data_IF_043457160639
#
_entry.id   IF_043457160639
#
_cell.length_a   1.000
_cell.length_b   1.000
_cell.length_c   1.000
_cell.angle_alpha   90.00
_cell.angle_beta   90.00
_cell.angle_gamma   90.00
#
_symmetry.space_group_name_H-M   'P 1'
#
loop_
_entity.id
_entity.type
_entity.pdbx_description
1 polymer ?
#
# COMPACT_ATOMS: atom_id res chain seq x y z
N UNK A 1 -15.78 15.07 18.31
CA UNK A 1 -16.56 16.19 17.90
C UNK A 1 -15.81 16.05 16.37
N UNK A 2 -16.69 15.73 15.62
CA UNK A 2 -16.41 16.52 13.46
C UNK A 2 -16.43 18.14 13.55
N UNK A 3 -15.31 18.32 12.65
CA UNK A 3 -15.42 19.55 11.99
C UNK A 3 -15.50 19.95 10.95
N UNK A 4 -16.83 20.72 10.50
CA UNK A 4 -17.41 20.91 9.33
C UNK A 4 -17.09 22.29 8.65
N UNK A 5 -16.29 21.90 6.97
CA UNK A 5 -16.00 22.56 6.66
C UNK A 5 -17.51 23.92 6.37
N UNK A 6 -16.98 25.20 6.36
CA UNK A 6 -17.44 26.33 5.82
C UNK A 6 -18.48 26.41 4.52
N UNK A 7 -17.38 25.63 3.92
CA UNK A 7 -16.88 26.27 2.65
C UNK A 7 -17.87 25.52 1.28
N UNK A 8 -17.33 24.26 1.88
CA UNK A 8 -18.28 22.53 1.29
C UNK A 8 -18.82 21.61 2.45
N UNK A 9 -19.32 21.94 3.63
CA UNK A 9 -19.71 20.90 4.45
C UNK A 9 -18.76 20.12 4.74
N UNK A 10 -17.47 19.50 3.90
CA UNK A 10 -16.51 18.45 4.33
C UNK A 10 -16.53 18.31 6.01
N UNK A 11 -17.22 17.04 6.50
CA UNK A 11 -16.78 16.35 8.38
C UNK A 11 -15.12 16.42 8.43
N UNK A 12 -14.28 17.08 9.14
CA UNK A 12 -13.07 16.41 9.19
C UNK A 12 -12.70 16.24 10.74
N UNK A 13 -11.96 14.87 10.70
CA UNK A 13 -11.59 14.01 12.33
C UNK A 13 -11.07 15.13 13.32
N UNK A 14 -10.52 16.54 12.73
CA UNK A 14 -9.38 17.16 13.42
C UNK A 14 -9.52 18.82 13.24
N UNK A 15 -9.21 19.47 14.07
CA UNK A 15 -9.90 21.38 14.10
C UNK A 15 -8.52 21.92 13.02
N UNK A 16 -7.32 20.95 13.16
CA UNK A 16 -6.09 21.45 12.66
C UNK A 16 -6.52 20.63 10.81
N UNK A 17 -7.19 19.41 10.99
CA UNK A 17 -6.94 19.14 9.61
C UNK A 17 -8.45 19.99 8.88
N UNK A 18 -9.31 20.93 9.78
CA UNK A 18 -10.67 21.58 8.89
C UNK A 18 -9.34 22.92 8.48
N UNK A 19 -9.06 23.78 9.55
CA UNK A 19 -7.77 24.77 8.88
C UNK A 19 -7.11 24.44 7.96
N UNK A 20 -6.24 23.40 7.70
CA UNK A 20 -5.38 23.27 6.22
C UNK A 20 -6.54 22.76 5.22
N UNK A 21 -7.38 22.44 5.14
CA UNK A 21 -8.43 22.11 4.27
C UNK A 21 -9.31 23.85 3.89
N UNK A 22 -9.95 24.54 5.01
CA UNK A 22 -10.03 25.77 4.73
C UNK A 22 -9.24 26.50 3.72
N UNK A 23 -7.29 26.50 4.39
CA UNK A 23 -6.62 27.19 3.53
C UNK A 23 -6.92 26.64 1.96
N UNK A 24 -6.83 25.74 1.50
CA UNK A 24 -7.05 25.33 0.30
C UNK A 24 -8.10 25.91 -0.13
N UNK A 25 -9.62 26.36 0.09
CA UNK A 25 -10.38 26.79 -0.40
C UNK A 25 -9.81 28.40 -0.90
N UNK A 26 -9.07 29.21 0.30
CA UNK A 26 -8.61 30.85 0.12
C UNK A 26 -6.99 30.20 -0.71
N UNK A 27 -6.30 29.67 -1.04
CA UNK A 27 -5.14 29.43 -2.24
C UNK A 27 -4.16 30.10 -1.32
N UNK A 28 -4.34 29.73 0.60
CA UNK A 28 -3.31 29.83 1.52
C UNK A 28 -2.23 28.91 1.38
N UNK A 29 -1.26 28.78 1.13
CA UNK A 29 0.10 27.41 0.93
C UNK A 29 0.47 28.09 1.98
N UNK A 30 1.18 27.56 3.18
CA UNK A 30 1.82 27.34 4.59
C UNK A 30 3.16 27.41 3.76
N UNK A 31 3.51 26.08 2.52
CA UNK A 31 4.69 25.49 2.07
C UNK A 31 4.78 25.53 0.78
N UNK A 32 5.64 26.32 0.46
CA UNK A 32 6.18 26.74 -0.71
C UNK A 32 7.91 26.71 -1.33
N UNK A 33 7.66 26.15 -2.58
CA UNK A 33 9.11 26.43 -3.45
C UNK A 33 9.10 25.89 -5.15
N UNK A 34 9.84 26.59 -5.76
CA UNK A 34 10.02 26.54 -7.31
C UNK A 34 8.75 26.70 -7.55
N UNK A 35 8.20 27.84 -7.56
CA UNK A 35 6.60 28.37 -7.66
C UNK A 35 5.21 27.20 -7.33
N UNK A 36 5.65 26.07 -6.79
CA UNK A 36 4.76 25.24 -6.22
C UNK A 36 3.94 25.54 -4.94
N UNK A 37 3.30 25.54 -4.77
CA UNK A 37 2.47 25.63 -3.03
C UNK A 37 2.04 24.40 -2.84
N UNK A 38 2.22 24.00 -1.24
CA UNK A 38 2.13 22.82 -0.75
C UNK A 38 0.97 23.26 0.46
N UNK A 39 0.02 22.53 0.66
CA UNK A 39 -1.08 22.39 1.55
C UNK A 39 -0.67 21.72 2.83
N UNK A 40 0.28 21.03 3.02
CA UNK A 40 1.01 19.62 3.55
C UNK A 40 2.73 20.08 3.95
N UNK A 41 2.93 20.07 5.32
CA UNK A 41 4.54 19.73 5.44
C UNK A 41 5.03 18.45 4.56
N UNK A 42 4.53 17.39 4.42
CA UNK A 42 4.68 16.34 4.02
C UNK A 42 4.91 16.27 2.60
N UNK A 43 3.73 16.97 1.62
CA UNK A 43 4.32 17.32 0.32
C UNK A 43 4.77 18.48 -0.36
N UNK A 44 5.39 19.17 0.44
CA UNK A 44 7.24 19.90 0.94
C UNK A 44 8.19 19.34 0.56
N UNK A 45 8.19 18.48 1.65
CA UNK A 45 9.81 17.61 1.73
C UNK A 45 9.35 16.23 0.57
N UNK A 46 8.40 16.05 0.54
CA UNK A 46 8.63 14.76 -1.07
C UNK A 46 8.95 15.97 -2.01
N UNK A 47 8.35 16.99 -2.55
CA UNK A 47 9.15 17.93 -3.07
C UNK A 47 10.54 18.53 -3.41
N UNK A 48 11.08 18.98 -2.14
CA UNK A 48 12.38 18.70 -1.55
C UNK A 48 13.29 18.12 -1.59
N UNK A 49 12.85 16.75 -1.77
CA UNK A 49 13.52 14.87 -1.80
C UNK A 49 13.80 14.93 -3.60
N UNK A 50 12.77 15.59 -4.05
CA UNK A 50 12.74 14.65 -5.59
C UNK A 50 13.38 15.85 -6.60
N UNK A 51 13.11 17.42 -5.85
CA UNK A 51 13.86 18.01 -6.87
C UNK A 51 15.40 19.09 -6.16
N UNK A 52 15.03 19.00 -5.25
CA UNK A 52 16.20 19.85 -4.31
C UNK A 52 17.50 18.72 -4.10
N UNK A 53 17.29 17.93 -3.54
CA UNK A 53 17.91 17.01 -2.36
C UNK A 53 18.20 15.87 -2.48
N UNK A 54 19.45 15.31 -2.64
CA UNK A 54 19.68 13.69 -2.33
C UNK A 54 19.45 13.08 -1.28
N UNK A 55 18.42 12.57 -0.62
CA UNK A 55 18.20 11.57 0.48
C UNK A 55 17.31 10.89 0.79
N UNK A 56 17.51 9.48 -0.04
CA UNK A 56 16.18 8.34 -0.14
C UNK A 56 16.64 7.55 1.15
N UNK A 57 17.05 7.71 2.54
CA UNK A 57 17.53 7.10 3.22
C UNK A 57 16.48 6.22 4.67
N UNK A 58 14.97 6.21 4.19
CA UNK A 58 14.22 5.23 4.52
C UNK A 58 14.24 4.39 3.72
N UNK A 59 14.45 3.06 4.00
CA UNK A 59 14.07 1.83 3.05
C UNK A 59 13.54 1.00 3.65
N UNK A 60 12.55 0.01 3.16
CA UNK A 60 11.68 -0.93 3.55
C UNK A 60 12.64 -1.94 3.32
N UNK A 61 12.73 -2.81 4.61
CA UNK A 61 12.90 -3.94 5.23
C UNK A 61 12.70 -4.98 4.45
N UNK A 62 11.00 -5.22 4.07
CA UNK A 62 10.17 -6.69 3.86
C UNK A 62 10.39 -6.11 2.18
N UNK A 63 10.04 -4.71 1.47
CA UNK A 63 10.33 -5.14 -0.13
C UNK A 63 11.32 -4.34 -0.72
N UNK A 64 12.03 -3.64 -0.15
CA UNK A 64 13.49 -2.74 -0.77
C UNK A 64 13.15 -1.45 -1.05
N UNK A 65 12.10 -1.02 -0.87
CA UNK A 65 11.05 0.02 -1.21
C UNK A 65 11.46 1.42 -0.33
N UNK A 66 11.91 2.36 -1.65
CA UNK A 66 12.66 4.00 -0.89
C UNK A 66 12.14 4.93 -0.48
N UNK A 67 11.95 5.26 0.39
CA UNK A 67 11.07 6.42 1.01
C UNK A 67 11.91 7.90 1.51
N UNK A 68 11.25 8.94 1.26
CA UNK A 68 12.02 10.80 1.16
C UNK A 68 11.82 10.54 2.63
N UNK A 69 11.14 9.89 3.24
CA UNK A 69 10.81 10.27 4.85
C UNK A 69 10.45 8.65 5.70
N UNK A 70 10.95 9.11 7.21
CA UNK A 70 10.10 7.75 7.86
C UNK A 70 8.64 8.10 8.26
N UNK A 71 7.77 8.87 7.92
CA UNK A 71 6.35 8.88 8.25
C UNK A 71 5.83 7.92 6.70
N UNK A 72 6.44 8.38 5.33
CA UNK A 72 5.72 7.56 5.13
C UNK A 72 5.96 6.35 4.79
N UNK A 73 7.14 5.90 5.61
CA UNK A 73 8.27 4.15 5.75
C UNK A 73 6.98 3.74 6.75
N UNK A 74 6.84 4.86 7.57
CA UNK A 74 5.81 4.23 8.58
C UNK A 74 4.50 3.48 8.02
N UNK A 75 3.73 4.80 7.20
CA UNK A 75 2.69 4.26 6.99
C UNK A 75 2.37 2.68 5.86
N UNK A 76 3.60 3.25 4.95
CA UNK A 76 4.01 1.97 3.74
C UNK A 76 3.96 0.79 4.82
N UNK A 77 4.56 0.76 5.54
CA UNK A 77 5.09 -0.60 6.55
C UNK A 77 3.38 -1.44 7.07
N UNK A 78 2.78 0.19 7.60
CA UNK A 78 1.17 -0.45 8.06
C UNK A 78 0.64 -0.98 7.17
N UNK A 79 0.51 -0.34 6.01
CA UNK A 79 -0.53 -0.79 4.82
C UNK A 79 0.21 -2.20 4.41
N UNK A 80 1.65 -2.66 4.17
CA UNK A 80 2.32 -3.97 3.78
C UNK A 80 1.85 -4.73 5.03
N UNK A 81 1.34 -4.40 6.60
CA UNK A 81 0.71 -5.33 7.54
C UNK A 81 -0.80 -5.39 7.26
N UNK A 82 -1.66 -4.54 6.77
CA UNK A 82 -2.94 -4.47 6.27
C UNK A 82 -2.91 -5.33 4.74
N UNK A 83 -2.46 -4.82 3.94
CA UNK A 83 -2.60 -5.84 3.12
C UNK A 83 -1.05 -6.96 3.42
N UNK A 84 -1.23 -7.50 4.27
CA UNK A 84 -0.32 -8.65 4.38
C UNK A 84 -0.14 -9.80 3.47
N UNK A 85 0.67 -9.92 2.30
CA UNK A 85 1.01 -10.98 1.29
C UNK A 85 0.84 -11.91 1.87
N UNK A 86 0.40 -12.89 1.33
CA UNK A 86 0.07 -13.72 2.06
C UNK A 86 1.19 -14.72 1.62
N UNK A 87 2.19 -15.10 2.78
CA UNK A 87 3.63 -15.68 2.53
C UNK A 87 3.57 -16.99 2.56
N UNK A 88 3.54 -18.09 1.31
CA UNK A 88 3.64 -18.94 1.52
C UNK A 88 4.96 -19.90 2.38
N UNK A 89 4.23 -20.75 3.46
CA UNK A 89 5.76 -20.75 4.59
C UNK A 89 6.36 -21.83 3.15
N UNK A 90 5.84 -22.75 3.14
CA UNK A 90 6.65 -23.72 1.79
C UNK A 90 7.55 -23.49 1.14
N UNK A 91 7.47 -22.20 0.13
CA UNK A 91 8.30 -21.81 -0.99
C UNK A 91 9.04 -20.33 -1.06
N UNK A 92 8.15 -19.61 0.63
CA UNK A 92 8.14 -18.05 0.78
C UNK A 92 7.57 -16.89 -0.59
N UNK A 93 6.67 -17.86 -1.42
CA UNK A 93 5.88 -16.74 -2.27
C UNK A 93 5.04 -15.62 -1.45
N UNK A 94 5.67 -14.42 -2.17
CA UNK A 94 3.99 -13.72 -1.50
C UNK A 94 3.14 -13.45 -2.42
N UNK A 95 1.89 -13.39 -2.08
CA UNK A 95 0.54 -13.11 -2.66
C UNK A 95 -0.23 -12.36 -2.11
N UNK A 96 -0.57 -11.35 -3.28
CA UNK A 96 -1.60 -10.36 -2.91
C UNK A 96 -2.97 -10.48 -2.11
N UNK A 97 -3.98 -11.87 -2.64
CA UNK A 97 -4.82 -12.09 -1.89
C UNK A 97 -4.58 -13.46 -0.80
N UNK A 98 -5.64 -13.73 -0.02
CA UNK A 98 -5.80 -14.80 0.63
C UNK A 98 -5.96 -16.00 0.37
N UNK A 99 -6.94 -15.84 -0.73
CA UNK A 99 -7.68 -16.96 -2.12
C UNK A 99 -6.38 -17.07 -2.69
N UNK A 100 -5.78 -16.31 -3.35
CA UNK A 100 -4.44 -16.78 -3.91
C UNK A 100 -3.27 -17.92 -3.29
N UNK A 101 -3.12 -17.10 -1.97
CA UNK A 101 -2.59 -18.07 -1.47
C UNK A 101 -3.21 -19.72 -0.78
N UNK A 102 -4.23 -19.94 -0.93
CA UNK A 102 -5.24 -20.90 -0.55
C UNK A 102 -4.85 -22.21 -2.10
N UNK A 103 -5.12 -21.38 -3.00
CA UNK A 103 -4.80 -21.85 -4.54
C UNK A 103 -3.42 -22.35 -4.73
N UNK A 104 -2.64 -21.26 -4.39
CA UNK A 104 -1.31 -21.58 -4.30
C UNK A 104 -0.69 -23.06 -3.64
N UNK A 105 -1.34 -23.04 -2.41
CA UNK A 105 -1.29 -24.16 -1.38
C UNK A 105 -1.17 -25.75 -1.83
N UNK A 106 -2.21 -25.56 -3.28
CA UNK A 106 -2.25 -27.00 -3.85
C UNK A 106 -1.65 -27.42 -4.81
N UNK A 107 -0.67 -26.53 -4.97
CA UNK A 107 1.03 -26.90 -6.29
C UNK A 107 1.37 -27.70 -5.19
N UNK A 108 1.74 -27.53 -3.42
CA UNK A 108 2.15 -27.68 -2.58
C UNK A 108 1.70 -29.15 -2.02
N UNK A 109 0.56 -29.16 -1.71
CA UNK A 109 -0.66 -30.44 -1.15
C UNK A 109 -0.53 -31.44 -2.36
N UNK A 110 0.66 -32.40 -2.36
CA UNK A 110 0.70 -33.87 -2.85
C UNK A 110 -0.93 -34.60 -3.21
N UNK A 111 -1.94 -33.97 -2.72
CA UNK A 111 -2.97 -34.70 -2.17
C UNK A 111 -4.62 -34.67 -3.37
N UNK A 112 -4.30 -34.58 -4.64
CA UNK A 112 -5.43 -34.91 -5.69
C UNK A 112 -4.74 -35.72 -6.82
N UNK A 113 -4.14 -36.88 -7.20
CA UNK A 113 -4.27 -37.28 -8.02
C UNK A 113 -5.93 -37.72 -8.54
N UNK A 114 -6.27 -37.12 -9.38
CA UNK A 114 -7.87 -37.82 -9.96
C UNK A 114 -7.33 -39.05 -11.01
N UNK A 115 -7.66 -40.00 -10.50
CA UNK A 115 -6.94 -41.24 -11.32
C UNK A 115 -7.71 -41.77 -12.44
N UNK A 116 -8.11 -41.58 -13.58
CA UNK A 116 -9.13 -41.77 -14.65
C UNK A 116 -9.50 -43.04 -14.59
N UNK A 117 -10.76 -43.70 -14.88
CA UNK A 117 -11.20 -44.81 -14.28
C UNK A 117 -11.01 -45.42 -15.72
N UNK A 118 -11.04 -45.39 -16.89
CA UNK A 118 -10.34 -45.67 -18.21
C UNK A 118 -9.15 -46.00 -18.86
N UNK A 119 -8.28 -45.05 -18.21
CA UNK A 119 -6.93 -44.87 -18.86
C UNK A 119 -6.26 -44.75 -16.98
N UNK A 120 -5.24 -45.54 -16.87
CA UNK A 120 -4.74 -45.52 -15.40
C UNK A 120 -3.69 -44.12 -14.99
N UNK A 121 -4.16 -43.31 -15.72
CA UNK A 121 -3.40 -41.92 -15.58
C UNK A 121 -4.14 -41.24 -14.62
N UNK A 122 -3.02 -40.32 -14.05
CA UNK A 122 -3.29 -39.49 -13.16
C UNK A 122 -2.88 -38.04 -12.92
N UNK A 123 -3.96 -37.10 -12.64
CA UNK A 123 -4.33 -35.72 -13.60
C UNK A 123 -4.36 -34.78 -12.22
N UNK A 124 -3.35 -33.73 -11.87
CA UNK A 124 -3.15 -32.64 -10.72
C UNK A 124 -4.63 -31.32 -10.62
N UNK A 125 -5.09 -31.37 -11.89
CA UNK A 125 -6.06 -30.64 -11.64
C UNK A 125 -7.66 -30.80 -12.29
N UNK A 126 -8.60 -30.40 -12.48
CA UNK A 126 -10.34 -30.82 -13.06
C UNK A 126 -9.94 -30.43 -13.89
N UNK A 127 -10.01 -28.98 -14.32
CA UNK A 127 -9.93 -28.73 -15.43
C UNK A 127 -8.63 -29.39 -16.84
N UNK A 128 -7.97 -30.37 -16.44
CA UNK A 128 -7.07 -31.25 -17.17
C UNK A 128 -7.22 -32.42 -17.62
N UNK A 129 -9.00 -32.88 -17.10
CA UNK A 129 -9.34 -34.29 -17.38
C UNK A 129 -9.60 -34.17 -18.73
#
# INVERSE_FOLDING_TARGET
MSHVCRFCGDALKTKWGLKLHEDRHLGVSKYSCCDKQFSRKEDLTRHMCGVHGETKEHVCPTCSAEFATKTLLTRHRRREEEEARFKCDVCGAELKQSVDLQVHMHIHSDERVQKCDICDKTYRHRSSL
#
